data_IF_001305258946
#
_entry.id   IF_001305258946
#
_cell.length_a   1.000
_cell.length_b   1.000
_cell.length_c   1.000
_cell.angle_alpha   90.00
_cell.angle_beta   90.00
_cell.angle_gamma   90.00
#
_symmetry.space_group_name_H-M   'P 1'
#
loop_
_entity.id
_entity.type
_entity.pdbx_description
1 polymer ?
#
# COMPACT_ATOMS: atom_id res chain seq x y z
N UNK A 1 -38.12 1.13 -14.87
CA UNK A 1 -37.23 1.56 -13.52
C UNK A 1 -36.74 0.05 -13.18
N UNK A 2 -35.44 -0.01 -13.61
CA UNK A 2 -34.69 -1.10 -13.90
C UNK A 2 -33.97 -1.12 -12.17
N UNK A 3 -34.87 -2.71 -11.75
CA UNK A 3 -34.49 -2.95 -10.61
C UNK A 3 -33.34 -4.29 -10.95
N UNK A 4 -32.13 -4.12 -11.83
CA UNK A 4 -31.10 -4.76 -11.82
C UNK A 4 -30.09 -4.19 -11.95
N UNK A 5 -29.36 -3.42 -11.56
CA UNK A 5 -28.15 -3.26 -10.63
C UNK A 5 -27.60 -4.53 -10.16
N UNK A 6 -27.20 -5.23 -10.81
CA UNK A 6 -25.91 -6.50 -9.90
C UNK A 6 -25.72 -5.54 -8.69
N UNK A 7 -25.67 -6.45 -7.79
CA UNK A 7 -24.33 -6.06 -6.73
C UNK A 7 -23.08 -6.06 -7.27
N UNK A 8 -22.38 -5.05 -6.65
CA UNK A 8 -20.81 -4.93 -6.96
C UNK A 8 -20.40 -6.34 -6.45
N UNK A 9 -19.98 -7.38 -7.33
CA UNK A 9 -19.47 -8.56 -6.66
C UNK A 9 -17.62 -8.23 -5.74
N UNK A 10 -17.13 -7.26 -5.74
CA UNK A 10 -15.95 -6.86 -5.27
C UNK A 10 -16.09 -5.27 -4.92
N UNK A 11 -17.12 -5.11 -4.04
CA UNK A 11 -16.65 -3.74 -3.52
C UNK A 11 -15.43 -3.02 -3.15
N UNK A 12 -14.65 -2.17 -3.83
CA UNK A 12 -13.76 -1.44 -3.37
C UNK A 12 -14.13 -0.13 -2.67
N UNK A 13 -13.92 0.29 -1.59
CA UNK A 13 -14.11 1.79 -0.92
C UNK A 13 -13.19 2.90 -1.11
N UNK A 14 -11.97 2.32 -2.05
CA UNK A 14 -11.36 3.55 -2.60
C UNK A 14 -9.77 3.10 -2.36
N UNK A 15 -9.04 3.65 -2.76
CA UNK A 15 -7.17 3.59 -2.49
C UNK A 15 -6.58 3.46 -1.03
N UNK A 16 -6.10 2.51 -0.63
CA UNK A 16 -6.05 2.40 0.80
C UNK A 16 -4.35 3.46 1.31
N UNK A 17 -3.59 3.40 0.59
CA UNK A 17 -2.25 3.38 0.27
C UNK A 17 -1.60 3.33 -1.05
N UNK A 18 -0.63 4.25 -1.28
CA UNK A 18 0.67 3.79 -2.62
C UNK A 18 1.44 3.03 -1.95
N UNK A 19 1.98 2.71 -2.10
CA UNK A 19 3.75 2.03 -1.52
C UNK A 19 4.85 1.99 -2.67
N UNK A 20 5.72 2.86 -2.09
CA UNK A 20 6.87 3.03 -3.06
C UNK A 20 7.97 2.54 -2.82
N UNK A 21 8.29 1.38 -3.21
CA UNK A 21 9.64 0.63 -3.04
C UNK A 21 11.09 1.76 -3.75
N UNK A 22 11.51 2.13 -2.49
CA UNK A 22 12.77 2.93 -2.71
C UNK A 22 14.30 2.87 -2.01
N UNK A 23 15.34 3.39 -2.97
CA UNK A 23 16.58 3.13 -2.33
C UNK A 23 17.30 3.30 -0.91
N UNK A 24 16.54 4.73 -0.87
CA UNK A 24 16.37 5.06 0.71
C UNK A 24 15.10 6.08 1.33
N UNK A 25 14.93 4.95 2.21
CA UNK A 25 12.97 5.30 2.25
C UNK A 25 13.44 7.05 3.50
N UNK A 26 14.14 6.97 4.06
CA UNK A 26 14.20 7.92 5.15
C UNK A 26 14.75 9.47 4.04
N UNK A 27 15.69 9.12 2.64
CA UNK A 27 15.35 10.35 2.47
C UNK A 27 14.02 10.42 1.53
N UNK A 28 14.03 9.97 0.96
CA UNK A 28 12.61 9.40 0.14
C UNK A 28 11.46 10.35 0.93
N UNK A 29 11.44 9.99 1.99
CA UNK A 29 10.23 10.54 3.17
C UNK A 29 10.70 12.00 3.25
N UNK A 30 11.99 12.54 3.49
CA UNK A 30 12.43 13.94 3.67
C UNK A 30 11.86 15.22 2.15
N UNK A 31 12.13 14.20 1.15
CA UNK A 31 11.68 14.99 -0.04
C UNK A 31 10.09 15.43 -0.34
N UNK A 32 9.26 14.02 0.01
CA UNK A 32 8.20 13.95 0.38
C UNK A 32 7.77 15.00 1.50
N UNK A 33 8.55 15.50 1.98
CA UNK A 33 7.71 15.99 3.42
C UNK A 33 7.83 17.75 3.11
N UNK A 34 8.87 17.42 2.67
CA UNK A 34 9.59 19.37 2.39
C UNK A 34 9.02 19.49 1.10
N UNK A 35 8.90 18.72 -0.03
CA UNK A 35 8.42 19.31 -0.91
C UNK A 35 6.97 19.54 -1.62
N UNK A 36 6.35 18.27 -1.02
CA UNK A 36 5.10 18.16 -0.78
C UNK A 36 4.33 18.25 0.17
N UNK A 37 4.66 18.33 1.62
CA UNK A 37 3.89 18.69 2.68
C UNK A 37 3.27 17.47 3.16
N UNK A 38 3.80 16.50 2.88
CA UNK A 38 3.27 15.61 3.60
C UNK A 38 3.85 15.11 5.07
N UNK A 39 3.00 14.59 5.72
CA UNK A 39 3.29 14.56 7.08
C UNK A 39 3.85 13.06 7.81
N UNK A 40 4.92 12.93 7.55
CA UNK A 40 5.63 11.11 8.81
C UNK A 40 4.32 10.86 9.70
N UNK A 41 3.68 9.68 9.17
CA UNK A 41 2.65 10.20 10.48
C UNK A 41 2.68 8.46 11.15
N UNK A 42 3.35 8.01 10.86
CA UNK A 42 3.65 6.39 11.36
C UNK A 42 5.26 5.38 10.60
N UNK A 43 6.00 4.58 11.34
CA UNK A 43 6.92 4.09 11.28
C UNK A 43 7.36 3.14 11.62
N UNK A 44 8.09 1.84 10.75
CA UNK A 44 8.28 0.58 10.99
C UNK A 44 9.66 -0.01 10.63
N UNK A 45 10.27 -0.05 11.08
CA UNK A 45 12.15 -0.35 11.05
C UNK A 45 12.71 -1.33 12.16
N UNK A 46 13.85 -1.32 11.98
CA UNK A 46 14.78 -2.22 13.13
C UNK A 46 14.28 -1.52 14.75
N UNK A 47 13.73 -0.66 15.16
CA UNK A 47 13.40 0.52 16.35
C UNK A 47 11.94 -0.41 16.92
N UNK A 48 11.05 -1.53 15.76
CA UNK A 48 10.35 -1.59 16.10
C UNK A 48 10.07 -3.11 15.63
N UNK A 49 11.06 -3.71 15.68
CA UNK A 49 11.71 -4.85 15.46
C UNK A 49 11.23 -5.65 14.20
N UNK A 50 10.92 -4.75 12.80
CA UNK A 50 11.14 -5.02 11.63
C UNK A 50 12.31 -5.10 11.31
N UNK A 51 13.42 -6.54 10.87
CA UNK A 51 14.91 -6.19 10.56
C UNK A 51 15.42 -6.06 9.24
N UNK A 52 14.44 -6.66 8.74
CA UNK A 52 14.82 -6.48 6.78
C UNK A 52 14.46 -5.34 5.77
N UNK A 53 14.18 -4.52 6.65
CA UNK A 53 13.27 -3.50 5.89
C UNK A 53 12.90 -2.18 6.85
N UNK A 54 12.68 -1.33 6.14
CA UNK A 54 12.59 0.04 6.92
C UNK A 54 11.14 1.01 6.29
N UNK A 55 9.96 1.16 6.87
CA UNK A 55 8.89 2.29 6.02
C UNK A 55 8.38 3.24 6.61
N UNK A 56 7.94 4.36 6.05
CA UNK A 56 7.49 5.63 6.58
C UNK A 56 6.11 5.79 6.08
N UNK A 57 5.00 5.94 6.67
CA UNK A 57 3.67 6.12 6.25
C UNK A 57 3.58 7.40 6.13
N UNK A 58 3.52 8.16 5.16
CA UNK A 58 3.25 9.87 5.02
C UNK A 58 1.63 9.75 4.65
N UNK A 59 1.72 11.02 5.00
CA UNK A 59 0.34 11.55 5.30
C UNK A 59 -0.36 13.35 4.82
N UNK A 60 -1.31 12.70 3.90
CA UNK A 60 -2.02 14.49 3.34
C UNK A 60 -3.39 14.51 2.80
N UNK A 61 -4.28 15.19 3.85
CA UNK A 61 -5.76 14.70 3.12
C UNK A 61 -5.75 13.45 3.85
N UNK A 62 -6.55 12.93 2.76
CA UNK A 62 -6.78 11.00 2.45
C UNK A 62 -5.69 10.42 1.54
N UNK A 63 -4.88 10.82 1.42
CA UNK A 63 -3.44 10.51 0.40
C UNK A 63 -2.83 9.77 2.04
N UNK A 64 -2.86 8.38 1.55
CA UNK A 64 -1.32 7.60 2.39
C UNK A 64 -0.56 7.30 1.21
N UNK A 65 1.05 8.01 1.57
CA UNK A 65 1.91 6.88 0.74
C UNK A 65 2.81 5.85 1.82
N UNK A 66 3.16 5.00 1.30
CA UNK A 66 3.69 3.94 2.38
C UNK A 66 5.41 4.06 1.19
N UNK A 67 6.53 4.78 2.01
CA UNK A 67 7.36 4.35 1.35
C UNK A 67 8.88 3.59 2.23
N UNK A 68 9.09 2.64 1.45
CA UNK A 68 9.83 1.65 1.99
C UNK A 68 10.90 1.21 1.38
N UNK A 69 12.13 1.22 2.23
CA UNK A 69 13.42 0.43 1.61
C UNK A 69 13.54 -0.87 2.51
N UNK A 70 14.72 -1.98 1.82
CA UNK A 70 15.24 -2.65 1.83
C UNK A 70 16.45 -2.39 3.15
N UNK A 71 16.51 -2.91 4.15
CA UNK A 71 17.85 -3.07 4.35
C UNK A 71 19.06 -4.28 4.32
N UNK A 72 18.76 -5.17 3.50
CA UNK A 72 19.48 -5.90 2.82
C UNK A 72 19.67 -5.98 1.40
N UNK A 73 20.34 -5.82 0.83
CA UNK A 73 20.99 -6.18 -0.96
C UNK A 73 20.18 -7.00 -1.63
N UNK A 74 19.92 -8.46 -0.59
CA UNK A 74 19.24 -9.80 -1.25
C UNK A 74 17.63 -9.88 -0.98
N UNK A 75 16.96 -8.73 -0.56
CA UNK A 75 16.28 -8.38 -0.21
C UNK A 75 14.93 -7.86 -1.54
N UNK A 76 13.91 -8.68 -1.78
CA UNK A 76 13.16 -8.77 -3.26
C UNK A 76 12.96 -6.97 -3.43
N UNK A 77 12.66 -5.92 -2.26
CA UNK A 77 12.68 -5.10 -2.44
C UNK A 77 13.84 -4.58 -2.98
N UNK A 78 15.10 -4.60 -2.40
CA UNK A 78 16.44 -4.11 -3.12
C UNK A 78 16.49 -4.71 -5.14
N UNK A 79 16.15 -5.84 -5.06
CA UNK A 79 15.78 -6.39 -6.73
C UNK A 79 14.81 -5.69 -7.57
N UNK A 80 14.08 -4.92 -6.53
CA UNK A 80 12.81 -4.00 -7.64
C UNK A 80 13.46 -3.03 -7.75
N UNK A 81 13.84 -2.12 -6.74
CA UNK A 81 15.13 -0.85 -7.55
C UNK A 81 15.78 -0.96 -7.93
N UNK A 82 16.43 -2.12 -7.80
CA UNK A 82 17.73 -2.36 -8.86
C UNK A 82 17.13 -2.29 -10.72
N UNK A 83 15.89 -2.90 -10.66
CA UNK A 83 15.46 -3.26 -11.28
C UNK A 83 14.55 -2.47 -12.48
N UNK A 84 13.81 -1.72 -11.58
CA UNK A 84 12.92 -0.45 -12.21
C UNK A 84 12.97 1.17 -11.31
N UNK A 85 14.01 1.05 -10.23
CA UNK A 85 14.54 2.43 -9.77
C UNK A 85 13.67 2.63 -8.53
N UNK A 86 13.90 3.62 -8.05
CA UNK A 86 12.22 4.11 -6.86
C UNK A 86 11.46 3.99 -7.55
N UNK A 87 10.24 3.22 -7.32
CA UNK A 87 8.70 3.56 -7.94
C UNK A 87 7.39 2.70 -7.19
N UNK A 88 6.53 2.52 -7.78
CA UNK A 88 4.98 2.28 -7.16
C UNK A 88 5.48 0.62 -7.25
N UNK A 89 5.45 -0.03 -6.16
CA UNK A 89 5.35 -1.78 -5.88
C UNK A 89 3.71 -2.05 -5.81
N UNK A 90 3.12 -1.51 -4.94
CA UNK A 90 1.80 -1.81 -4.30
C UNK A 90 0.53 -0.67 -4.35
N UNK A 91 -0.59 -0.96 -5.04
CA UNK A 91 -1.51 0.06 -4.77
C UNK A 91 -2.77 -0.61 -3.92
N UNK A 92 -2.53 -0.39 -3.15
CA UNK A 92 -3.71 -1.13 -1.55
C UNK A 92 -5.02 -0.66 -1.93
N UNK A 93 -6.20 -1.52 -2.44
CA UNK A 93 -7.63 -1.18 -1.97
C UNK A 93 -8.31 -1.79 -0.94
N UNK A 94 -9.06 -0.34 -0.44
CA UNK A 94 -9.34 -0.33 0.87
C UNK A 94 -10.80 -1.46 0.53
N UNK A 95 -11.56 -2.35 1.28
CA UNK A 95 -12.30 -3.35 1.27
C UNK A 95 -13.21 -3.81 2.53
N UNK A 96 -14.34 -4.52 2.32
CA UNK A 96 -15.02 -4.98 3.16
C UNK A 96 -14.80 -6.17 3.46
N UNK A 97 -14.39 -7.17 2.99
CA UNK A 97 -13.66 -8.18 3.15
C UNK A 97 -12.53 -8.68 2.22
N UNK A 98 -11.59 -8.74 2.85
CA UNK A 98 -9.97 -9.02 2.20
C UNK A 98 -10.38 -10.59 1.97
N UNK A 99 -11.12 -11.67 2.43
CA UNK A 99 -10.31 -12.84 1.91
C UNK A 99 -11.51 -13.34 0.60
N UNK A 100 -13.09 -12.40 0.84
CA UNK A 100 -13.93 -12.68 -0.24
C UNK A 100 -13.35 -12.06 -1.15
N UNK A 101 -12.96 -10.85 -1.57
CA UNK A 101 -12.38 -9.82 -2.37
C UNK A 101 -10.69 -10.82 -3.22
N UNK A 102 -10.28 -11.68 -2.47
CA UNK A 102 -9.57 -12.37 -3.07
C UNK A 102 -9.73 -13.51 -3.68
N UNK A 103 -10.64 -14.13 -3.10
CA UNK A 103 -11.10 -15.00 -3.90
C UNK A 103 -11.98 -15.15 -4.88
N UNK A 104 -12.68 -13.87 -5.03
CA UNK A 104 -13.76 -13.46 -6.60
C UNK A 104 -12.68 -12.84 -7.45
N UNK A 105 -11.51 -12.24 -7.42
CA UNK A 105 -10.50 -11.70 -7.81
C UNK A 105 -9.81 -12.79 -8.91
N UNK A 106 -9.42 -13.99 -7.88
CA UNK A 106 -8.81 -14.94 -8.34
C UNK A 106 -9.21 -16.12 -9.24
N UNK A 107 -10.89 -16.25 -8.96
CA UNK A 107 -12.06 -16.97 -9.27
C UNK A 107 -12.30 -16.40 -10.85
N UNK A 108 -11.94 -15.11 -11.26
CA UNK A 108 -12.12 -14.46 -12.54
C UNK A 108 -10.75 -14.30 -13.18
N UNK A 109 -9.72 -15.14 -13.05
CA UNK A 109 -8.08 -15.71 -13.23
C UNK A 109 -6.95 -14.32 -12.92
N UNK A 110 -7.53 -13.47 -11.62
CA UNK A 110 -6.63 -12.83 -10.90
C UNK A 110 -5.31 -13.59 -10.45
N UNK A 111 -4.12 -13.39 -10.69
CA UNK A 111 -2.85 -14.00 -10.08
C UNK A 111 -2.78 -13.81 -8.59
N UNK A 112 -2.95 -14.88 -7.52
CA UNK A 112 -2.97 -14.47 -6.55
C UNK A 112 -1.14 -14.23 -5.59
N UNK A 113 -1.02 -13.37 -5.09
CA UNK A 113 0.54 -13.02 -4.87
C UNK A 113 0.59 -13.69 -3.40
N UNK A 114 -0.74 -13.15 -2.80
CA UNK A 114 -0.56 -12.97 -1.30
C UNK A 114 -2.42 -14.11 -0.75
N UNK A 115 -1.85 -15.05 -0.02
CA UNK A 115 -3.48 -15.78 0.52
C UNK A 115 -3.83 -14.75 1.56
N UNK A 116 -4.91 -14.77 2.02
CA UNK A 116 -5.82 -14.13 2.88
C UNK A 116 -5.28 -14.48 4.29
N UNK A 117 -4.24 -13.02 4.95
CA UNK A 117 -3.68 -12.83 6.12
C UNK A 117 -4.09 -12.56 6.96
N UNK A 118 -4.00 -12.50 8.40
CA UNK A 118 -4.66 -11.51 9.68
C UNK A 118 -3.18 -11.32 10.21
N UNK A 119 -3.20 -9.84 10.64
CA UNK A 119 -2.02 -9.44 11.40
C UNK A 119 -2.83 -8.98 12.60
N UNK A 120 -2.50 -8.69 13.75
CA UNK A 120 -3.22 -8.12 14.82
C UNK A 120 -1.92 -7.82 16.21
N UNK A 121 -2.58 -6.85 16.90
CA UNK A 121 -2.13 -6.04 18.12
C UNK A 121 -3.03 -6.07 19.17
N UNK A 122 -2.85 -5.63 20.42
CA UNK A 122 -3.52 -4.93 20.87
C UNK A 122 -4.50 -3.69 20.31
N UNK A 123 -4.23 -3.38 19.17
CA UNK A 123 -5.05 -2.34 18.61
C UNK A 123 -6.28 -3.11 17.56
N UNK A 124 -6.45 -4.16 17.47
CA UNK A 124 -7.55 -5.26 17.29
C UNK A 124 -6.58 -6.04 16.06
N UNK A 125 -7.99 -6.08 14.66
CA UNK A 125 -7.29 -7.18 13.92
C UNK A 125 -7.32 -6.12 12.15
N UNK A 126 -6.11 -6.44 11.53
CA UNK A 126 -5.95 -6.03 9.86
C UNK A 126 -6.03 -7.36 9.14
N UNK A 127 -6.63 -7.82 8.29
CA UNK A 127 -6.99 -8.57 7.17
C UNK A 127 -5.99 -7.73 5.67
N UNK A 128 -5.66 -9.08 4.96
CA UNK A 128 -5.34 -7.89 3.88
C UNK A 128 -4.83 -9.75 2.93
N UNK A 129 -4.92 -9.51 1.44
CA UNK A 129 -4.55 -10.38 0.94
C UNK A 129 -4.09 -9.65 -0.66
N UNK A 130 -3.60 -10.14 -1.90
CA UNK A 130 -2.76 -9.45 -2.82
C UNK A 130 -2.88 -10.07 -3.91
N UNK A 131 -3.38 -9.32 -5.14
CA UNK A 131 -2.90 -10.06 -6.38
C UNK A 131 -2.14 -9.56 -7.32
N UNK A 132 -1.61 -10.37 -8.33
CA UNK A 132 -0.43 -9.60 -8.63
C UNK A 132 -1.59 -8.56 -9.99
N UNK A 133 -0.94 -7.12 -10.65
CA UNK A 133 -1.81 -6.25 -11.10
C UNK A 133 -1.11 -6.77 -12.57
N UNK A 134 0.62 -5.67 -12.85
CA UNK A 134 0.96 -5.75 -14.20
C UNK A 134 2.71 -5.87 -14.01
N UNK A 135 3.81 -6.24 -14.37
CA UNK A 135 4.61 -6.37 -14.24
C UNK A 135 4.87 -6.91 -13.00
N UNK A 136 6.05 -6.24 -11.77
CA UNK A 136 6.45 -6.50 -10.67
C UNK A 136 4.81 -6.06 -9.44
N UNK A 137 4.09 -4.94 -10.31
CA UNK A 137 2.95 -3.98 -9.11
C UNK A 137 2.19 -5.45 -8.62
N UNK A 138 1.70 -4.49 -7.69
CA UNK A 138 0.59 -6.05 -6.83
C UNK A 138 -0.45 -5.04 -6.83
N UNK A 139 -1.80 -5.66 -6.66
CA UNK A 139 -2.70 -4.91 -6.08
C UNK A 139 -3.25 -5.38 -4.24
N UNK A 140 -3.20 -4.74 -3.20
CA UNK A 140 -3.50 -5.52 -2.04
C UNK A 140 -4.66 -5.14 -1.54
N UNK A 141 -5.69 -6.06 -1.39
CA UNK A 141 -6.95 -5.88 -0.50
C UNK A 141 -6.97 -5.19 0.85
N UNK A 142 -7.42 -4.34 1.34
CA UNK A 142 -7.21 -4.52 3.14
C UNK A 142 -8.57 -4.04 3.90
N UNK A 143 -8.38 -4.95 4.99
CA UNK A 143 -10.22 -4.67 5.31
C UNK A 143 -9.39 -3.93 6.70
N UNK A 144 -9.95 -2.81 6.99
CA UNK A 144 -8.90 -2.29 8.32
C UNK A 144 -10.51 -2.21 8.82
N UNK A 145 -11.57 -2.37 8.94
CA UNK A 145 -13.00 -2.24 10.39
C UNK A 145 -12.95 -2.63 11.14
N UNK A 146 -11.65 -3.32 11.69
CA UNK A 146 -11.48 -4.17 12.93
C UNK A 146 -9.90 -3.84 13.43
N UNK A 147 -9.72 -3.02 12.83
CA UNK A 147 -8.18 -1.96 13.74
C UNK A 147 -7.99 -0.90 13.53
N UNK A 148 -7.59 -0.60 14.98
CA UNK A 148 -7.70 0.88 15.37
C UNK A 148 -6.63 1.75 15.62
N UNK A 149 -5.43 0.81 15.22
CA UNK A 149 -3.83 1.62 15.54
C UNK A 149 -3.65 2.50 14.30
N UNK A 150 -2.46 2.95 14.26
CA UNK A 150 -2.03 4.17 13.59
C UNK A 150 -2.11 3.56 11.79
N UNK A 151 -1.94 2.38 11.80
CA UNK A 151 -1.23 2.25 10.35
C UNK A 151 -2.04 0.57 10.32
N UNK A 152 -0.88 -0.67 10.80
CA UNK A 152 -0.58 -1.77 10.87
C UNK A 152 0.00 -2.29 12.22
N UNK A 153 -0.08 -3.75 12.86
CA UNK A 153 1.06 -4.08 13.36
C UNK A 153 2.44 -4.14 12.84
N UNK A 154 3.14 -3.53 14.17
CA UNK A 154 4.80 -3.47 14.07
C UNK A 154 5.48 -1.73 13.21
N UNK A 155 3.75 -0.98 13.38
CA UNK A 155 4.03 0.24 13.43
C UNK A 155 4.13 1.33 13.92
N UNK A 156 4.87 1.88 14.72
CA UNK A 156 4.57 2.95 15.44
C UNK A 156 4.19 4.38 15.13
N UNK A 157 3.10 5.34 15.75
CA UNK A 157 3.33 6.70 15.91
C UNK A 157 4.71 7.39 15.81
N UNK A 158 4.63 8.57 14.74
CA UNK A 158 5.01 9.74 14.78
C UNK A 158 4.56 11.01 14.52
N UNK A 159 5.70 11.76 15.47
CA UNK A 159 5.42 13.07 16.43
C UNK A 159 5.33 14.07 14.97
N UNK A 160 5.81 14.06 13.82
CA UNK A 160 6.24 15.21 13.08
C UNK A 160 4.86 15.68 12.43
N UNK A 161 5.70 16.98 12.04
CA UNK A 161 4.94 17.69 11.00
C UNK A 161 5.43 18.25 10.10
N UNK A 162 4.45 18.48 9.36
CA UNK A 162 4.58 19.04 7.91
C UNK A 162 3.42 19.98 7.54
N UNK A 163 4.21 21.16 6.62
CA UNK A 163 3.30 22.43 5.98
C UNK A 163 2.63 21.80 5.28
N UNK A 164 0.68 21.51 4.63
CA UNK A 164 0.45 20.91 3.85
C UNK A 164 0.32 21.89 2.82
N UNK A 165 0.69 21.48 1.45
CA UNK A 165 -0.02 22.29 0.52
C UNK A 165 -1.35 22.24 0.22
N UNK A 166 -2.17 21.47 0.77
CA UNK A 166 -3.70 21.17 0.35
C UNK A 166 -3.55 20.00 -0.73
N UNK A 167 -3.05 18.80 -0.90
CA UNK A 167 -3.57 17.79 -1.58
C UNK A 167 -4.35 16.40 -0.56
N UNK A 168 -5.52 16.55 -1.65
CA UNK A 168 -6.51 15.77 -1.02
C UNK A 168 -6.99 14.59 -0.97
N UNK A 169 -6.77 14.05 -1.93
CA UNK A 169 -6.89 12.41 -2.67
C UNK A 169 -5.97 11.82 -3.26
N UNK A 170 -5.46 11.06 -3.97
CA UNK A 170 -5.16 10.26 -4.95
C UNK A 170 -6.19 10.03 -5.98
N UNK A 171 -6.25 10.72 -7.41
CA UNK A 171 -6.92 10.66 -7.71
C UNK A 171 -6.99 9.80 -8.82
N UNK A 172 -5.80 9.28 -9.64
CA UNK A 172 -5.67 7.77 -10.32
C UNK A 172 -3.92 7.55 -10.02
N UNK A 173 -3.77 6.55 -10.74
CA UNK A 173 -2.50 6.12 -10.73
C UNK A 173 -2.24 5.16 -12.10
N UNK A 174 -1.34 5.79 -12.79
CA UNK A 174 -1.47 5.53 -14.29
C UNK A 174 0.13 4.62 -14.70
N UNK A 175 0.02 3.16 -15.21
CA UNK A 175 0.45 2.57 -15.90
C UNK A 175 1.10 2.33 -17.34
N UNK A 176 2.46 1.90 -17.45
CA UNK A 176 2.71 1.96 -19.08
C UNK A 176 3.08 0.15 -18.78
N UNK A 177 2.38 -0.49 -20.09
CA UNK A 177 2.78 -1.76 -20.82
C UNK A 177 3.45 -1.06 -21.87
N UNK A 178 3.87 -2.62 -21.95
CA UNK A 178 4.93 -2.81 -23.80
C UNK A 178 3.41 -3.10 -24.45
N UNK A 179 3.84 -2.38 -25.58
CA UNK A 179 2.98 -2.77 -26.88
C UNK A 179 2.31 -3.76 -27.32
N UNK A 180 0.89 -4.33 -27.25
CA UNK A 180 0.40 -5.58 -27.33
C UNK A 180 0.44 -6.03 -26.29
N UNK A 181 0.72 -5.62 -24.74
CA UNK A 181 0.17 -6.09 -23.43
C UNK A 181 -0.82 -5.65 -22.68
N UNK A 182 -1.43 -4.81 -23.26
CA UNK A 182 -2.93 -3.71 -22.87
C UNK A 182 -4.21 -4.77 -22.58
N UNK A 183 -4.18 -6.08 -23.16
CA UNK A 183 -5.68 -7.03 -23.61
C UNK A 183 -5.55 -8.00 -21.83
#
# INVERSE_FOLDING_TARGET
MDANLKADPMPIEGIDYVELYVGNAKQATYFYKNGFGFTPVAYSGPETGVRDKTSYLLQQGDIQLLITSALSPDHPISRFVITHGDGVADIAMRVKDAEWTYKEAVKRGAKGIQTPKILKDENGVLRGAAIAAYGDTIHTFIERHGYHGTFAPGFRPLSEKADSIGLKRVDHVVANVEEGKMD
#
